data_IF_100809342959
#
_entry.id   IF_100809342959
#
_cell.length_a   1.000
_cell.length_b   1.000
_cell.length_c   1.000
_cell.angle_alpha   90.00
_cell.angle_beta   90.00
_cell.angle_gamma   90.00
#
_symmetry.space_group_name_H-M   'P 1'
#
loop_
_entity.id
_entity.type
_entity.pdbx_description
1 polymer ?
#
# COMPACT_ATOMS: atom_id res chain seq x y z
N UNK A 1 35.06 15.53 68.25
CA UNK A 1 34.48 14.64 67.79
C UNK A 1 33.85 14.26 66.75
N UNK A 2 35.52 13.43 66.30
CA UNK A 2 35.95 11.75 66.32
C UNK A 2 34.64 11.05 66.15
N UNK A 3 34.49 10.46 65.31
CA UNK A 3 35.93 9.73 63.99
C UNK A 3 34.89 9.29 62.60
N UNK A 4 35.94 9.11 61.50
CA UNK A 4 36.18 8.37 60.49
C UNK A 4 34.94 7.18 60.16
N UNK A 5 35.00 6.67 58.54
CA UNK A 5 35.73 5.97 57.61
C UNK A 5 35.52 5.95 56.92
N UNK A 6 36.52 6.39 55.23
CA UNK A 6 36.57 5.87 53.91
C UNK A 6 36.49 4.09 53.76
N UNK A 7 36.50 3.94 52.76
CA UNK A 7 37.39 3.01 51.90
C UNK A 7 36.57 2.54 50.65
N UNK A 8 37.77 3.30 49.20
CA UNK A 8 37.37 2.94 48.12
C UNK A 8 37.95 1.33 47.81
N UNK A 9 37.61 0.84 47.02
CA UNK A 9 38.59 0.29 45.47
C UNK A 9 38.55 0.41 44.37
N UNK A 10 38.78 0.79 43.39
CA UNK A 10 38.53 0.22 42.22
C UNK A 10 39.68 -1.16 41.26
N UNK A 11 38.99 -1.71 40.41
CA UNK A 11 40.29 -2.39 39.49
C UNK A 11 39.03 -2.62 38.01
N UNK A 12 39.29 -2.16 37.01
CA UNK A 12 40.42 -2.04 35.42
C UNK A 12 40.49 -3.45 34.90
N UNK A 13 39.68 -3.32 33.62
CA UNK A 13 40.58 -3.64 31.98
C UNK A 13 40.89 -5.44 32.29
N UNK A 14 40.74 -5.63 31.13
CA UNK A 14 41.51 -6.62 30.24
C UNK A 14 40.79 -6.44 28.82
N UNK A 15 41.85 -6.09 27.82
CA UNK A 15 41.91 -6.39 26.55
C UNK A 15 42.08 -7.35 25.76
N UNK A 16 41.64 -8.34 24.78
CA UNK A 16 42.22 -9.53 24.32
C UNK A 16 41.63 -9.21 22.72
N UNK A 17 42.93 -9.03 22.14
CA UNK A 17 42.48 -9.00 20.84
C UNK A 17 43.32 -10.17 20.15
N UNK A 18 42.99 -11.36 19.25
CA UNK A 18 43.52 -12.32 18.77
C UNK A 18 42.91 -12.08 17.23
N UNK A 19 44.31 -12.34 16.70
CA UNK A 19 43.59 -12.61 14.87
C UNK A 19 43.94 -14.03 14.55
N UNK A 20 43.29 -14.06 12.81
CA UNK A 20 43.49 -14.83 12.27
C UNK A 20 42.98 -16.38 12.57
N UNK A 21 42.48 -17.09 11.72
CA UNK A 21 42.28 -18.47 10.85
C UNK A 21 41.19 -18.88 9.87
N UNK A 22 41.48 -18.60 8.74
CA UNK A 22 41.02 -19.63 7.28
C UNK A 22 42.39 -20.43 7.11
N UNK A 23 42.40 -21.35 7.00
CA UNK A 23 42.04 -22.33 5.83
C UNK A 23 41.08 -23.48 6.03
N UNK A 24 40.66 -23.95 4.74
CA UNK A 24 40.60 -25.02 4.12
C UNK A 24 39.81 -25.40 2.55
N UNK A 25 40.28 -25.85 1.68
CA UNK A 25 40.06 -25.81 -0.16
C UNK A 25 39.25 -26.95 -0.22
N UNK A 26 38.36 -27.60 -0.81
CA UNK A 26 38.07 -28.22 -1.80
C UNK A 26 37.92 -27.71 -3.22
N UNK A 27 38.73 -28.56 -3.83
CA UNK A 27 38.15 -28.75 -4.98
C UNK A 27 36.92 -28.78 -5.72
N UNK A 28 36.29 -28.88 -6.69
CA UNK A 28 37.16 -28.30 -7.97
C UNK A 28 35.86 -29.38 -9.33
N UNK A 29 35.36 -28.33 -10.15
CA UNK A 29 34.73 -28.74 -11.12
C UNK A 29 34.77 -27.58 -12.25
N UNK A 30 35.20 -27.00 -13.16
CA UNK A 30 35.50 -26.08 -14.12
C UNK A 30 34.27 -27.23 -15.04
N UNK A 31 32.63 -26.34 -15.72
CA UNK A 31 32.58 -26.69 -17.08
C UNK A 31 32.32 -25.29 -17.69
N UNK A 32 32.93 -25.34 -18.93
CA UNK A 32 33.42 -24.31 -19.65
C UNK A 32 32.71 -24.01 -20.25
N UNK A 33 31.98 -22.60 -20.14
CA UNK A 33 31.35 -22.37 -21.29
C UNK A 33 31.61 -22.04 -22.54
N UNK A 34 31.37 -22.77 -24.06
CA UNK A 34 32.16 -22.68 -25.18
C UNK A 34 31.15 -21.49 -25.77
N UNK A 35 31.91 -20.44 -26.56
CA UNK A 35 31.27 -18.80 -26.97
C UNK A 35 31.22 -19.89 -28.31
N UNK A 36 30.34 -20.14 -29.29
CA UNK A 36 29.97 -20.29 -30.44
C UNK A 36 29.97 -18.94 -31.42
N UNK A 37 30.84 -18.23 -31.91
CA UNK A 37 31.28 -17.38 -32.82
C UNK A 37 30.75 -17.58 -34.05
N UNK A 38 29.56 -16.65 -34.73
CA UNK A 38 29.45 -17.05 -36.07
C UNK A 38 30.09 -15.87 -37.25
N UNK A 39 31.19 -17.25 -37.65
CA UNK A 39 31.51 -16.54 -38.86
C UNK A 39 30.87 -16.08 -40.01
N UNK A 40 30.58 -14.59 -40.46
CA UNK A 40 30.14 -14.17 -41.21
C UNK A 40 31.62 -14.41 -42.30
N UNK A 41 31.05 -15.05 -43.71
CA UNK A 41 31.93 -15.07 -45.13
C UNK A 41 30.64 -14.03 -45.84
N UNK A 42 31.41 -12.58 -46.20
CA UNK A 42 30.79 -12.12 -47.73
C UNK A 42 31.61 -12.72 -48.94
N UNK A 43 30.94 -13.08 -49.97
CA UNK A 43 31.38 -13.18 -50.78
C UNK A 43 31.08 -12.09 -52.23
N UNK A 44 30.97 -11.31 -52.64
CA UNK A 44 30.98 -10.15 -54.03
C UNK A 44 30.96 -11.08 -54.95
N UNK A 45 29.75 -11.26 -55.47
CA UNK A 45 29.91 -11.37 -57.33
C UNK A 45 28.75 -10.48 -57.53
N UNK A 46 29.29 -9.62 -58.70
CA UNK A 46 28.47 -8.42 -59.83
C UNK A 46 27.18 -8.69 -60.88
N UNK A 47 26.26 -8.70 -61.33
CA UNK A 47 25.36 -8.76 -61.98
C UNK A 47 24.56 -8.29 -62.60
N UNK A 48 23.90 -7.70 -63.75
CA UNK A 48 22.65 -6.75 -63.37
C UNK A 48 21.54 -7.08 -63.75
N UNK A 49 20.55 -6.22 -63.78
CA UNK A 49 19.06 -6.25 -64.54
C UNK A 49 17.72 -6.75 -63.60
N UNK A 50 16.57 -5.92 -63.60
CA UNK A 50 15.38 -6.11 -62.91
C UNK A 50 14.27 -6.89 -63.63
N UNK A 51 13.41 -8.22 -63.18
CA UNK A 51 12.22 -8.84 -63.14
C UNK A 51 11.67 -8.83 -61.91
N UNK A 52 10.26 -8.56 -62.62
CA UNK A 52 8.93 -8.65 -61.40
C UNK A 52 9.14 -9.90 -60.50
N UNK A 53 8.75 -9.93 -59.12
CA UNK A 53 8.31 -11.07 -58.28
C UNK A 53 7.01 -11.86 -58.66
N UNK A 54 7.57 -12.99 -58.90
CA UNK A 54 6.13 -13.91 -58.60
C UNK A 54 6.48 -14.81 -57.64
N UNK A 55 5.83 -14.69 -56.31
CA UNK A 55 5.49 -15.31 -55.05
C UNK A 55 5.28 -16.73 -55.57
N UNK A 56 6.88 -17.96 -54.80
CA UNK A 56 6.45 -19.05 -54.26
C UNK A 56 5.76 -18.96 -52.83
N UNK A 57 4.99 -20.24 -53.09
CA UNK A 57 4.23 -20.29 -51.55
C UNK A 57 4.77 -21.14 -51.02
N UNK A 58 5.67 -21.24 -49.97
CA UNK A 58 5.95 -22.06 -48.85
C UNK A 58 5.31 -22.95 -48.35
N UNK A 59 4.98 -24.22 -48.32
CA UNK A 59 4.38 -25.03 -47.27
C UNK A 59 5.71 -25.18 -45.95
N UNK A 60 5.16 -25.00 -44.72
CA UNK A 60 5.92 -25.39 -43.68
C UNK A 60 5.45 -26.31 -42.95
N UNK A 61 5.34 -27.66 -43.15
CA UNK A 61 5.36 -28.85 -42.18
C UNK A 61 5.81 -28.84 -40.99
N UNK A 62 5.34 -28.18 -40.10
CA UNK A 62 5.63 -28.21 -38.75
C UNK A 62 5.26 -29.33 -38.07
N UNK A 63 6.00 -30.93 -38.01
CA UNK A 63 6.12 -31.81 -37.21
C UNK A 63 6.65 -31.34 -35.11
N UNK A 64 5.88 -31.41 -34.59
CA UNK A 64 6.06 -31.49 -33.24
C UNK A 64 5.60 -32.38 -32.88
N UNK A 65 6.77 -32.73 -32.04
CA UNK A 65 6.82 -34.61 -31.51
C UNK A 65 6.61 -33.83 -30.13
N UNK A 66 5.37 -34.04 -29.58
CA UNK A 66 4.89 -34.02 -28.45
C UNK A 66 5.29 -35.41 -27.61
N UNK A 67 6.14 -35.30 -26.51
CA UNK A 67 6.82 -36.48 -25.49
C UNK A 67 5.70 -36.38 -24.27
N UNK A 68 4.26 -37.08 -24.45
CA UNK A 68 3.71 -37.38 -23.29
C UNK A 68 4.35 -37.93 -22.30
N UNK A 69 4.63 -37.08 -20.71
CA UNK A 69 5.24 -38.00 -19.65
C UNK A 69 3.70 -37.79 -19.48
N UNK A 70 3.60 -39.24 -18.78
CA UNK A 70 2.70 -39.72 -17.61
C UNK A 70 2.74 -39.43 -16.33
N UNK A 71 1.94 -38.22 -16.13
CA UNK A 71 2.30 -38.90 -14.48
C UNK A 71 1.60 -38.99 -13.81
N UNK A 72 1.59 -40.52 -13.02
CA UNK A 72 0.89 -41.26 -12.00
C UNK A 72 0.22 -40.19 -11.41
N UNK A 73 -0.96 -39.96 -11.13
CA UNK A 73 -1.79 -39.53 -9.65
C UNK A 73 -1.76 -40.56 -8.78
N UNK A 74 -1.22 -40.82 -7.57
CA UNK A 74 -1.30 -41.69 -6.32
C UNK A 74 -2.69 -40.93 -5.94
N UNK A 75 -3.82 -41.85 -5.79
CA UNK A 75 -5.00 -41.96 -5.26
C UNK A 75 -4.20 -41.84 -4.01
N UNK A 76 -5.02 -40.78 -3.42
CA UNK A 76 -5.10 -40.84 -1.59
C UNK A 76 -6.83 -40.95 -1.37
N UNK A 77 -6.46 -42.63 -0.65
CA UNK A 77 -7.81 -43.00 0.19
C UNK A 77 -8.47 -42.29 1.39
N UNK A 78 -9.55 -41.46 0.64
CA UNK A 78 -10.69 -40.90 1.16
C UNK A 78 -11.37 -41.77 2.06
N UNK A 79 -10.56 -42.66 3.29
CA UNK A 79 -11.66 -43.34 4.22
C UNK A 79 -10.47 -43.27 5.79
N UNK A 80 -9.70 -42.35 5.61
CA UNK A 80 -8.78 -42.23 6.66
C UNK A 80 -8.56 -40.71 7.47
N UNK A 81 -10.03 -39.93 7.19
CA UNK A 81 -10.25 -38.74 7.75
C UNK A 81 -11.53 -38.88 8.44
N UNK A 82 -12.63 -39.94 8.50
CA UNK A 82 -13.98 -39.77 9.29
C UNK A 82 -13.87 -39.96 10.45
N UNK A 83 -12.43 -40.62 11.03
CA UNK A 83 -11.99 -41.22 12.41
C UNK A 83 -11.25 -39.98 13.13
N UNK A 84 -11.34 -39.29 12.95
CA UNK A 84 -10.67 -37.77 14.18
C UNK A 84 -11.87 -36.55 14.17
N UNK A 85 -12.95 -36.76 14.11
CA UNK A 85 -14.47 -35.73 14.39
C UNK A 85 -15.42 -36.28 15.19
N UNK A 86 -14.86 -36.90 16.28
CA UNK A 86 -16.26 -37.11 17.25
C UNK A 86 -15.41 -37.53 18.72
N UNK A 87 -15.18 -36.35 19.16
CA UNK A 87 -15.18 -36.40 20.45
C UNK A 87 -14.30 -34.92 20.84
N UNK A 88 -15.30 -33.94 20.85
CA UNK A 88 -15.18 -32.87 21.97
C UNK A 88 -16.76 -32.16 22.14
N UNK A 89 -17.45 -33.02 22.61
CA UNK A 89 -18.74 -32.43 23.18
C UNK A 89 -19.03 -33.02 24.52
N UNK A 90 -18.28 -32.37 25.25
CA UNK A 90 -19.34 -32.50 26.89
C UNK A 90 -18.48 -31.05 27.79
N UNK A 91 -19.48 -30.37 28.82
CA UNK A 91 -19.52 -29.19 28.90
C UNK A 91 -19.34 -29.28 30.68
N UNK A 92 -19.01 -30.37 31.25
CA UNK A 92 -18.54 -30.76 32.01
C UNK A 92 -17.02 -30.41 32.74
N UNK A 93 -16.30 -29.80 32.78
CA UNK A 93 -14.82 -29.82 33.91
C UNK A 93 -14.46 -28.05 33.38
N UNK A 94 -15.36 -26.97 34.21
CA UNK A 94 -14.64 -25.71 34.54
C UNK A 94 -14.40 -25.97 36.17
N UNK A 95 -13.44 -25.02 36.53
CA UNK A 95 -13.30 -25.16 38.13
C UNK A 95 -13.99 -23.70 38.27
N UNK A 96 -15.10 -23.40 39.07
CA UNK A 96 -15.48 -21.97 39.55
C UNK A 96 -14.62 -21.32 40.59
N UNK A 97 -14.19 -20.14 39.78
CA UNK A 97 -13.92 -18.76 40.91
C UNK A 97 -14.82 -18.15 40.77
N UNK A 98 -15.27 -17.43 41.91
CA UNK A 98 -16.45 -16.91 42.10
C UNK A 98 -15.64 -14.98 41.71
N UNK A 99 -17.13 -14.12 41.45
CA UNK A 99 -16.26 -12.90 42.04
C UNK A 99 -17.21 -12.23 43.52
N UNK A 100 -16.09 -11.54 44.14
CA UNK A 100 -16.88 -11.03 45.16
C UNK A 100 -15.93 -9.34 44.74
N UNK A 101 -16.93 -7.90 44.63
CA UNK A 101 -16.79 -6.84 44.67
C UNK A 101 -18.36 -6.22 46.08
N UNK A 102 -17.38 -5.44 47.03
CA UNK A 102 -17.86 -4.20 47.53
C UNK A 102 -16.82 -4.16 48.51
N UNK A 103 -16.73 -2.53 48.56
CA UNK A 103 -16.21 -1.19 49.36
C UNK A 103 -16.38 -1.29 50.74
N UNK A 104 -16.13 -0.25 51.69
CA UNK A 104 -14.86 0.51 51.18
C UNK A 104 -14.61 0.86 52.83
N UNK A 105 -13.62 1.52 53.35
CA UNK A 105 -13.29 1.99 54.60
C UNK A 105 -12.64 3.36 54.93
N UNK A 106 -13.01 4.02 55.53
CA UNK A 106 -12.84 5.73 55.89
C UNK A 106 -11.91 6.02 57.11
N UNK A 107 -11.23 6.85 56.93
CA UNK A 107 -10.95 7.41 58.40
C UNK A 107 -9.93 9.15 57.29
N UNK A 108 -10.69 10.09 58.29
CA UNK A 108 -10.68 11.52 58.10
C UNK A 108 -9.92 12.36 59.42
N UNK A 109 -8.94 12.96 58.92
CA UNK A 109 -8.58 14.38 59.20
C UNK A 109 -7.57 14.90 60.00
N UNK A 110 -7.30 15.97 60.74
CA UNK A 110 -7.10 17.14 60.68
C UNK A 110 -6.08 17.98 60.01
N UNK A 111 -6.22 19.52 59.64
CA UNK A 111 -5.53 20.60 59.26
C UNK A 111 -4.63 21.23 60.56
N UNK A 112 -3.65 21.73 59.92
CA UNK A 112 -3.60 23.60 60.69
C UNK A 112 -3.12 24.35 59.59
N UNK A 113 -3.35 25.59 59.44
CA UNK A 113 -2.67 26.96 59.44
C UNK A 113 -0.79 27.25 59.16
N UNK A 114 -0.05 28.37 59.12
CA UNK A 114 -0.63 29.26 58.10
C UNK A 114 0.54 30.23 58.86
N UNK A 115 1.60 31.26 57.54
CA UNK A 115 1.96 32.41 57.50
C UNK A 115 3.32 32.62 58.47
N UNK A 116 4.20 33.34 58.53
CA UNK A 116 4.65 34.37 57.20
C UNK A 116 5.86 35.02 56.54
N UNK A 117 6.63 35.73 55.35
CA UNK A 117 7.27 36.32 55.15
C UNK A 117 9.25 36.10 55.77
N UNK A 118 10.11 36.19 54.91
CA UNK A 118 10.38 37.55 53.89
C UNK A 118 11.86 36.96 53.55
N UNK A 119 12.43 37.55 52.77
CA UNK A 119 13.14 37.18 50.80
C UNK A 119 15.09 37.42 51.36
N UNK A 120 15.20 36.93 49.67
CA UNK A 120 16.17 36.70 49.36
C UNK A 120 16.18 36.25 48.01
N UNK A 121 16.90 37.42 47.04
CA UNK A 121 17.73 38.20 46.05
C UNK A 121 17.94 37.25 44.73
N UNK A 122 17.10 37.46 43.76
CA UNK A 122 17.59 37.31 42.07
C UNK A 122 18.54 36.15 41.50
N UNK A 123 18.45 35.37 41.25
CA UNK A 123 18.84 34.60 40.08
C UNK A 123 18.18 34.69 38.60
N UNK A 124 18.62 35.17 37.53
CA UNK A 124 17.90 35.02 36.14
C UNK A 124 16.92 33.95 35.89
N UNK A 125 16.22 34.65 35.02
CA UNK A 125 15.33 33.39 34.46
C UNK A 125 15.39 32.72 33.10
N UNK A 126 16.20 31.02 33.18
CA UNK A 126 16.00 30.25 32.13
C UNK A 126 14.66 30.59 31.04
N UNK A 127 15.09 29.85 30.37
CA UNK A 127 14.11 30.49 29.09
C UNK A 127 13.10 29.46 29.02
N UNK A 128 12.01 29.75 29.53
CA UNK A 128 10.16 28.44 28.89
C UNK A 128 10.41 27.92 28.04
N UNK A 129 9.88 26.99 27.78
CA UNK A 129 9.60 25.92 26.59
C UNK A 129 8.76 26.94 25.67
N UNK A 130 8.62 27.19 24.45
CA UNK A 130 8.21 28.45 23.74
C UNK A 130 6.65 26.96 23.00
N UNK A 131 5.75 26.96 23.75
CA UNK A 131 4.43 27.01 23.49
C UNK A 131 4.41 27.00 21.77
N UNK A 132 4.02 25.41 21.16
CA UNK A 132 4.07 25.51 20.08
C UNK A 132 2.46 26.46 19.95
N UNK A 133 2.53 26.96 18.35
CA UNK A 133 0.86 27.58 18.06
C UNK A 133 0.06 26.94 17.87
N UNK A 134 -1.24 27.40 18.16
CA UNK A 134 -2.40 26.39 18.50
C UNK A 134 -2.47 26.14 16.81
N UNK A 135 -3.16 25.07 16.28
CA UNK A 135 -3.48 24.33 14.73
C UNK A 135 -4.26 25.44 14.37
N UNK A 136 -3.78 26.28 13.19
CA UNK A 136 -4.15 26.98 12.34
C UNK A 136 -5.71 26.79 11.58
N UNK A 137 -6.24 27.84 11.86
CA UNK A 137 -8.03 27.51 11.43
C UNK A 137 -7.88 26.66 10.04
N UNK A 138 -8.84 25.75 9.94
CA UNK A 138 -8.80 24.79 8.33
C UNK A 138 -9.38 25.93 7.83
N UNK A 139 -8.57 26.35 6.44
CA UNK A 139 -8.85 27.09 5.09
C UNK A 139 -10.13 26.69 5.19
N UNK A 140 -10.98 28.37 4.42
CA UNK A 140 -12.33 28.06 3.96
C UNK A 140 -12.44 26.54 3.40
N UNK A 141 -13.69 26.08 3.48
CA UNK A 141 -14.32 25.43 3.01
C UNK A 141 -13.87 25.03 1.75
N UNK A 142 -12.96 24.16 1.05
CA UNK A 142 -12.87 23.92 -0.33
C UNK A 142 -14.29 23.43 -0.42
N UNK A 143 -14.84 23.32 -1.78
CA UNK A 143 -16.04 22.47 -2.14
C UNK A 143 -15.58 21.31 -2.38
N UNK A 144 -16.48 20.14 -2.18
CA UNK A 144 -15.89 18.85 -2.06
C UNK A 144 -15.65 18.66 -3.39
N UNK A 145 -15.98 19.16 -4.35
CA UNK A 145 -15.59 19.08 -6.10
C UNK A 145 -13.98 19.66 -6.04
N UNK A 146 -13.84 20.80 -5.45
CA UNK A 146 -12.39 20.77 -5.11
C UNK A 146 -11.06 19.86 -4.75
N UNK A 147 -11.74 19.34 -3.19
CA UNK A 147 -11.52 18.59 -2.96
C UNK A 147 -10.57 17.04 -3.64
N UNK A 148 -12.09 16.71 -4.80
CA UNK A 148 -11.80 15.70 -5.32
C UNK A 148 -10.61 15.78 -6.54
N UNK A 149 -11.26 17.29 -6.96
CA UNK A 149 -10.11 17.40 -8.08
C UNK A 149 -9.03 18.92 -7.97
N UNK A 150 -8.27 18.16 -7.38
CA UNK A 150 -6.91 19.54 -6.58
C UNK A 150 -6.00 20.15 -7.87
N UNK A 151 -5.86 19.72 -8.72
CA UNK A 151 -5.30 19.82 -9.98
C UNK A 151 -5.77 20.50 -10.87
N UNK A 152 -5.25 21.47 -11.30
CA UNK A 152 -6.46 22.74 -11.97
C UNK A 152 -6.00 22.73 -13.45
N UNK A 153 -6.87 22.62 -14.54
CA UNK A 153 -6.60 22.57 -16.01
C UNK A 153 -6.56 20.99 -16.20
N UNK A 154 -7.22 20.35 -16.07
CA UNK A 154 -7.47 18.81 -17.12
C UNK A 154 -8.44 19.61 -18.21
N UNK A 155 -8.19 18.15 -18.81
CA UNK A 155 -8.35 18.16 -20.49
C UNK A 155 -9.55 16.95 -20.34
N UNK A 156 -10.17 16.19 -20.10
CA UNK A 156 -11.42 14.86 -19.26
C UNK A 156 -11.25 14.77 -18.09
N UNK A 157 -12.36 14.44 -17.58
CA UNK A 157 -12.45 13.72 -16.36
C UNK A 157 -14.05 13.28 -16.55
N UNK A 158 -14.11 12.82 -15.28
CA UNK A 158 -15.59 12.28 -14.67
C UNK A 158 -15.41 11.84 -13.21
N UNK A 159 -17.13 12.05 -12.68
CA UNK A 159 -16.77 11.85 -11.51
C UNK A 159 -18.53 11.38 -11.10
N UNK A 160 -18.30 10.78 -9.63
CA UNK A 160 -19.82 10.08 -9.70
C UNK A 160 -19.93 10.67 -8.11
N UNK A 161 -19.34 12.42 -7.76
CA UNK A 161 -20.11 13.25 -6.71
C UNK A 161 -21.28 14.22 -7.36
N UNK A 162 -22.11 14.25 -6.68
CA UNK A 162 -23.55 14.86 -6.80
C UNK A 162 -23.44 16.28 -7.69
N UNK A 163 -22.34 16.70 -6.53
CA UNK A 163 -21.99 18.18 -6.95
C UNK A 163 -21.04 18.80 -8.08
N UNK A 164 -20.45 17.56 -8.52
CA UNK A 164 -19.89 17.71 -9.87
C UNK A 164 -20.35 18.12 -11.04
N UNK A 165 -19.94 18.73 -12.08
CA UNK A 165 -20.33 18.74 -13.69
C UNK A 165 -20.88 17.24 -14.37
N UNK A 166 -21.94 17.35 -14.60
CA UNK A 166 -22.49 15.86 -15.15
C UNK A 166 -22.56 14.66 -14.94
N UNK A 167 -22.74 14.71 -13.32
CA UNK A 167 -22.55 13.71 -12.47
C UNK A 167 -23.16 12.26 -13.28
N UNK A 168 -21.98 11.04 -12.71
CA UNK A 168 -22.38 9.94 -13.15
C UNK A 168 -22.91 8.87 -11.79
N UNK A 169 -23.78 7.94 -12.22
CA UNK A 169 -24.20 7.06 -11.28
C UNK A 169 -22.77 6.63 -10.22
N UNK A 170 -22.71 6.30 -8.97
CA UNK A 170 -22.03 5.33 -8.07
C UNK A 170 -22.11 4.18 -8.41
N UNK A 171 -21.96 3.56 -9.71
CA UNK A 171 -22.19 1.92 -10.12
C UNK A 171 -20.92 1.10 -10.89
N UNK A 172 -21.83 -0.13 -11.35
CA UNK A 172 -20.41 -0.83 -11.95
C UNK A 172 -20.55 -0.36 -13.44
N UNK A 173 -21.55 0.51 -13.85
CA UNK A 173 -21.36 1.14 -14.96
C UNK A 173 -20.76 1.95 -15.33
N UNK A 174 -20.68 2.74 -14.36
CA UNK A 174 -19.26 3.95 -14.78
C UNK A 174 -18.38 3.52 -13.99
N UNK A 175 -17.39 2.21 -13.23
CA UNK A 175 -16.62 1.79 -12.62
C UNK A 175 -15.71 1.35 -13.91
N UNK A 176 -16.67 -0.12 -14.88
CA UNK A 176 -16.54 -0.84 -15.42
C UNK A 176 -15.22 -1.76 -15.04
N UNK A 177 -15.90 -2.88 -13.58
CA UNK A 177 -14.77 -3.53 -13.08
C UNK A 177 -14.66 -4.65 -14.12
N UNK A 178 -13.24 -4.89 -13.75
CA UNK A 178 -12.39 -6.39 -14.34
C UNK A 178 -11.38 -6.92 -13.38
N UNK A 179 -11.40 -7.88 -13.98
CA UNK A 179 -10.58 -9.14 -12.74
C UNK A 179 -11.33 -8.89 -11.46
N UNK A 180 -12.01 -9.10 -10.89
CA UNK A 180 -12.83 -8.97 -10.33
C UNK A 180 -12.95 -10.00 -9.00
N UNK A 181 -12.77 -9.84 -8.21
CA UNK A 181 -12.59 -11.04 -6.89
C UNK A 181 -13.39 -11.56 -6.94
N UNK A 182 -14.64 -12.74 -7.19
CA UNK A 182 -15.29 -13.13 -6.91
C UNK A 182 -16.17 -13.66 -6.04
N UNK A 183 -14.85 -14.10 -4.81
CA UNK A 183 -15.11 -14.28 -3.70
C UNK A 183 -15.21 -13.22 -2.61
N UNK A 184 -15.02 -12.21 -2.94
CA UNK A 184 -15.51 -11.59 -1.77
C UNK A 184 -16.33 -9.71 -2.30
N UNK A 185 -17.50 -9.77 -1.84
CA UNK A 185 -18.16 -9.07 -3.05
C UNK A 185 -18.44 -7.50 -1.91
N UNK A 186 -17.91 -6.44 -2.79
CA UNK A 186 -18.74 -4.98 -2.56
C UNK A 186 -20.15 -4.90 -3.01
N UNK A 187 -20.82 -3.90 -2.12
CA UNK A 187 -21.98 -3.36 -2.78
C UNK A 187 -22.54 -1.77 -2.97
N UNK A 188 -23.75 -1.62 -3.47
CA UNK A 188 -23.73 0.03 -3.28
C UNK A 188 -24.92 -0.18 -1.89
N UNK A 189 -24.41 0.64 -1.30
CA UNK A 189 -25.77 0.92 -0.19
C UNK A 189 -25.39 2.41 0.32
N UNK A 190 -26.02 2.53 1.31
CA UNK A 190 -25.78 4.20 2.19
C UNK A 190 -24.91 3.76 3.55
N UNK A 191 -24.38 5.02 3.69
CA UNK A 191 -23.27 5.47 4.89
C UNK A 191 -24.22 5.82 6.20
N UNK A 192 -23.66 5.71 7.17
CA UNK A 192 -24.65 5.95 8.53
C UNK A 192 -24.69 7.23 8.56
N UNK A 193 -24.71 8.23 7.87
CA UNK A 193 -25.05 9.51 7.25
C UNK A 193 -26.26 9.43 6.37
N UNK A 194 -26.94 8.39 5.63
CA UNK A 194 -27.22 8.30 4.20
C UNK A 194 -26.89 8.54 3.12
N UNK A 195 -25.44 8.62 3.44
CA UNK A 195 -24.89 9.38 1.31
C UNK A 195 -24.34 7.68 1.14
N UNK A 196 -25.33 7.83 -0.45
CA UNK A 196 -24.76 6.98 -1.15
C UNK A 196 -22.74 6.41 -1.33
N UNK A 197 -22.88 5.21 -1.11
CA UNK A 197 -21.36 4.55 -1.20
C UNK A 197 -21.29 2.77 -1.44
N UNK A 198 -19.94 2.80 -2.24
CA UNK A 198 -19.79 1.29 -2.21
C UNK A 198 -19.26 1.16 -1.02
N UNK A 199 -19.82 -0.27 -0.42
CA UNK A 199 -19.13 -0.55 1.13
C UNK A 199 -18.46 -2.14 0.71
N UNK A 200 -17.47 -1.75 1.43
CA UNK A 200 -16.53 -3.01 1.94
C UNK A 200 -16.59 -3.29 3.24
N UNK A 201 -16.96 -4.80 3.15
CA UNK A 201 -17.71 -5.62 4.41
C UNK A 201 -16.16 -6.60 4.82
N UNK A 202 -15.82 -5.94 6.22
CA UNK A 202 -14.88 -6.94 6.72
C UNK A 202 -15.30 -7.74 7.87
N UNK A 203 -15.58 -8.97 7.69
CA UNK A 203 -15.38 -9.77 8.84
C UNK A 203 -14.24 -10.00 9.77
N UNK A 204 -15.03 -10.47 10.96
CA UNK A 204 -14.25 -10.72 12.47
C UNK A 204 -12.75 -11.56 11.82
N UNK A 205 -11.69 -11.88 11.92
CA UNK A 205 -10.60 -12.47 11.76
C UNK A 205 -10.29 -12.33 10.27
N UNK A 206 -10.54 -11.76 9.46
CA UNK A 206 -10.95 -11.60 8.29
C UNK A 206 -9.27 -10.51 7.58
N UNK A 207 -8.28 -10.65 6.77
CA UNK A 207 -6.84 -10.58 6.14
C UNK A 207 -6.42 -10.80 5.00
N UNK A 208 -6.62 -10.24 3.79
CA UNK A 208 -6.12 -10.45 2.80
C UNK A 208 -6.76 -11.82 2.16
N UNK A 209 -6.69 -11.72 0.41
CA UNK A 209 -7.59 -12.32 -0.01
C UNK A 209 -7.06 -13.84 -0.20
N UNK A 210 -6.18 -14.58 0.97
CA UNK A 210 -5.72 -15.63 0.66
C UNK A 210 -6.28 -16.73 1.89
N UNK A 211 -6.83 -15.84 2.95
CA UNK A 211 -7.14 -16.14 4.31
C UNK A 211 -8.77 -16.12 4.61
N UNK A 212 -9.50 -17.21 5.34
CA UNK A 212 -10.94 -17.18 5.32
C UNK A 212 -11.24 -16.54 7.07
N UNK A 213 -11.97 -15.71 7.30
CA UNK A 213 -12.84 -15.39 6.19
C UNK A 213 -12.44 -14.40 5.76
N UNK A 214 -12.62 -14.12 4.36
CA UNK A 214 -12.13 -13.37 2.85
C UNK A 214 -13.10 -11.83 3.25
N UNK A 215 -12.34 -10.76 3.33
CA UNK A 215 -13.06 -9.45 3.84
C UNK A 215 -12.63 -8.01 2.65
N UNK A 216 -13.59 -7.43 2.40
CA UNK A 216 -13.66 -6.32 2.09
C UNK A 216 -13.74 -6.62 0.16
N UNK A 217 -12.71 -6.16 -0.85
CA UNK A 217 -12.96 -6.20 -1.97
C UNK A 217 -11.55 -5.99 -3.19
N UNK A 218 -11.61 -6.77 -4.14
CA UNK A 218 -10.96 -6.59 -5.33
C UNK A 218 -11.03 -6.52 -6.44
N UNK A 219 -10.99 -5.59 -7.10
CA UNK A 219 -11.18 -4.92 -8.74
C UNK A 219 -10.17 -4.18 -9.18
N UNK A 220 -10.76 -3.88 -10.87
CA UNK A 220 -9.66 -3.14 -11.73
C UNK A 220 -10.60 -2.40 -12.61
N UNK A 221 -10.49 -1.10 -12.40
CA UNK A 221 -11.42 -0.60 -13.10
C UNK A 221 -10.95 0.89 -14.19
N UNK A 222 -10.98 0.74 -15.38
CA UNK A 222 -10.34 1.73 -16.14
C UNK A 222 -11.34 2.95 -15.90
N UNK A 223 -12.70 2.98 -15.40
CA UNK A 223 -13.55 4.02 -15.64
C UNK A 223 -14.56 4.19 -16.96
N UNK A 224 -15.60 5.30 -17.28
CA UNK A 224 -15.40 5.36 -18.38
C UNK A 224 -15.25 5.74 -19.88
N UNK A 225 -15.16 5.09 -20.81
CA UNK A 225 -14.35 5.08 -22.11
C UNK A 225 -14.43 6.08 -22.21
N UNK A 226 -14.73 7.54 -22.29
CA UNK A 226 -14.78 8.96 -22.56
C UNK A 226 -13.53 9.41 -22.16
N UNK A 227 -13.18 8.83 -21.00
CA UNK A 227 -11.65 9.31 -20.46
C UNK A 227 -10.89 8.15 -20.52
N UNK A 228 -10.34 8.08 -21.92
CA UNK A 228 -9.16 7.02 -21.37
C UNK A 228 -7.88 7.61 -21.21
N UNK A 229 -7.50 6.99 -19.50
CA UNK A 229 -6.50 7.17 -18.56
C UNK A 229 -5.09 6.56 -19.50
N UNK A 230 -4.91 6.23 -20.97
CA UNK A 230 -4.14 5.35 -21.71
C UNK A 230 -3.45 6.47 -22.47
N UNK A 231 -4.01 7.44 -22.58
CA UNK A 231 -3.19 8.90 -22.68
C UNK A 231 -2.74 9.89 -22.12
N UNK A 232 -3.00 9.43 -21.27
CA UNK A 232 -2.57 10.49 -19.85
C UNK A 232 -0.91 10.23 -19.63
N UNK A 233 -0.24 11.02 -19.55
CA UNK A 233 0.73 11.25 -18.99
C UNK A 233 0.69 11.56 -17.53
N UNK A 234 -0.19 12.45 -17.09
CA UNK A 234 -0.69 12.98 -15.44
C UNK A 234 -2.00 12.68 -15.36
N UNK A 235 -2.69 11.86 -14.57
CA UNK A 235 -4.02 11.92 -13.97
C UNK A 235 -3.96 12.02 -12.48
N UNK A 236 -5.26 12.40 -12.07
CA UNK A 236 -5.87 12.70 -10.67
C UNK A 236 -6.40 11.50 -10.33
N UNK A 237 -6.37 10.66 -9.65
CA UNK A 237 -7.80 10.04 -9.01
C UNK A 237 -8.15 10.20 -7.24
N UNK A 238 -9.28 11.19 -7.14
CA UNK A 238 -9.69 11.04 -5.66
C UNK A 238 -11.18 10.46 -5.61
N UNK A 239 -11.51 10.61 -4.26
CA UNK A 239 -12.45 9.75 -3.62
C UNK A 239 -12.98 10.11 -2.33
N UNK A 240 -14.14 10.19 -1.77
CA UNK A 240 -14.15 10.31 -0.21
C UNK A 240 -14.60 9.20 0.67
N UNK A 241 -13.91 8.44 1.39
CA UNK A 241 -13.78 7.57 2.10
C UNK A 241 -14.26 7.53 3.99
N UNK A 242 -14.99 6.92 4.09
CA UNK A 242 -15.90 7.04 6.00
C UNK A 242 -15.64 5.69 6.55
N UNK A 243 -14.67 5.91 7.66
CA UNK A 243 -14.46 4.61 8.37
C UNK A 243 -15.66 4.91 9.81
N UNK A 244 -16.37 4.56 10.00
CA UNK A 244 -17.52 4.40 10.70
C UNK A 244 -16.74 5.00 12.33
N UNK A 245 -18.14 5.58 13.08
CA UNK A 245 -17.13 6.01 14.62
C UNK A 245 -17.13 4.66 15.34
N UNK A 246 -15.35 4.41 15.95
CA UNK A 246 -15.24 3.32 16.54
C UNK A 246 -14.74 2.03 15.30
N UNK A 247 -14.65 2.78 14.45
CA UNK A 247 -13.85 1.32 13.31
C UNK A 247 -12.22 1.16 13.73
N UNK A 248 -12.20 -0.05 14.12
CA UNK A 248 -10.99 -0.66 14.55
C UNK A 248 -9.87 -1.03 13.48
N UNK A 249 -8.92 0.06 13.57
CA UNK A 249 -8.19 -0.06 12.12
C UNK A 249 -6.48 -0.75 12.17
N UNK A 250 -6.85 -1.10 13.59
CA UNK A 250 -5.98 -2.62 13.75
C UNK A 250 -4.84 -2.32 13.20
N UNK A 251 -3.60 -2.97 12.42
CA UNK A 251 -2.33 -2.68 12.35
C UNK A 251 -2.40 -1.99 10.39
N UNK A 252 -3.58 -2.15 9.83
CA UNK A 252 -3.47 -1.34 8.88
C UNK A 252 -4.34 -2.41 7.83
N UNK A 253 -4.54 -1.46 6.62
CA UNK A 253 -5.13 -1.93 5.42
C UNK A 253 -4.86 -1.14 4.24
N UNK A 254 -5.59 -2.02 2.81
CA UNK A 254 -5.53 -1.01 1.33
C UNK A 254 -6.20 -0.14 1.18
N UNK A 255 -6.30 0.99 0.55
CA UNK A 255 -7.30 1.34 -0.01
C UNK A 255 -6.93 1.72 -1.32
N UNK A 256 -8.44 1.85 -2.76
CA UNK A 256 -8.00 2.34 -3.91
C UNK A 256 -6.84 3.05 -4.29
N UNK A 257 -6.09 2.75 -5.31
CA UNK A 257 -5.15 4.10 -6.22
C UNK A 257 -4.55 3.56 -7.49
N UNK A 258 -4.20 4.85 -8.14
CA UNK A 258 -4.03 4.53 -9.51
C UNK A 258 -2.96 3.36 -10.28
N UNK A 259 -2.91 2.46 -10.76
CA UNK A 259 -2.00 1.52 -11.03
C UNK A 259 -1.93 1.96 -12.93
N UNK A 260 -1.03 1.00 -13.34
CA UNK A 260 -0.03 1.43 -15.10
C UNK A 260 0.82 -0.07 -15.33
N UNK A 261 1.07 0.13 -16.48
CA UNK A 261 1.91 -0.70 -16.75
C UNK A 261 1.75 -0.57 -18.52
N UNK A 262 2.79 -1.67 -19.18
CA UNK A 262 2.86 -1.33 -20.50
C UNK A 262 1.81 -2.13 -21.08
N UNK A 263 0.89 -3.09 -20.82
CA UNK A 263 -0.16 -4.19 -20.97
C UNK A 263 -1.13 -3.68 -19.98
N UNK A 264 -2.24 -4.41 -20.11
CA UNK A 264 -3.34 -4.69 -19.46
C UNK A 264 -2.78 -5.72 -18.32
N UNK A 265 -2.75 -6.90 -18.95
CA UNK A 265 -2.12 -7.89 -18.03
C UNK A 265 -0.76 -7.32 -17.65
N UNK A 266 0.59 -7.44 -17.93
CA UNK A 266 1.12 -6.39 -16.87
C UNK A 266 1.05 -5.26 -15.96
N UNK A 267 0.21 -4.64 -15.82
CA UNK A 267 -0.30 -3.60 -14.98
C UNK A 267 -1.11 -4.14 -14.21
N UNK A 268 -2.15 -5.35 -14.42
CA UNK A 268 -2.52 -5.81 -13.24
C UNK A 268 -2.05 -6.94 -11.61
N UNK A 269 -0.50 -6.65 -12.27
CA UNK A 269 0.49 -8.01 -11.36
C UNK A 269 1.53 -7.33 -10.80
N UNK A 270 1.44 -5.71 -10.48
CA UNK A 270 2.29 -5.30 -9.57
C UNK A 270 2.08 -5.27 -8.11
N UNK A 271 1.34 -6.04 -7.46
CA UNK A 271 1.26 -6.56 -6.05
C UNK A 271 1.06 -7.97 -5.11
N UNK A 272 0.70 -7.66 -3.88
CA UNK A 272 1.09 -9.42 -3.43
C UNK A 272 2.80 -9.27 -3.41
N UNK A 273 3.03 -8.98 -3.33
CA UNK A 273 5.10 -9.58 -3.36
C UNK A 273 5.61 -9.30 -4.35
N UNK A 274 4.69 -9.31 -5.72
CA UNK A 274 5.19 -9.23 -7.41
C UNK A 274 5.44 -7.72 -7.51
N UNK A 275 6.89 -7.79 -8.09
CA UNK A 275 7.41 -6.18 -9.10
C UNK A 275 7.93 -6.67 -10.29
N UNK A 276 8.13 -5.48 -10.83
CA UNK A 276 8.14 -5.73 -12.45
C UNK A 276 8.08 -4.40 -12.68
N UNK A 277 9.33 -4.38 -13.94
CA UNK A 277 9.84 -2.91 -14.78
C UNK A 277 8.61 -2.47 -15.42
N UNK A 278 7.86 -3.68 -15.67
CA UNK A 278 6.96 -3.23 -17.06
C UNK A 278 4.99 -2.96 -15.96
N UNK A 279 5.04 -2.37 -15.11
CA UNK A 279 4.19 -2.48 -14.12
C UNK A 279 4.33 -1.06 -13.10
N UNK A 280 3.18 -0.65 -12.29
CA UNK A 280 3.57 -0.03 -11.19
C UNK A 280 2.03 -0.01 -10.47
N UNK A 281 2.17 0.19 -8.70
CA UNK A 281 0.44 0.82 -8.76
C UNK A 281 1.31 2.07 -7.27
N UNK A 282 0.42 2.81 -7.45
CA UNK A 282 0.04 3.95 -6.33
C UNK A 282 -1.04 3.81 -5.43
N UNK A 283 -1.26 3.32 -4.40
CA UNK A 283 -2.18 2.81 -3.68
C UNK A 283 -2.11 3.64 -2.72
N UNK A 284 -2.98 3.73 -1.44
CA UNK A 284 -3.11 3.84 -0.01
C UNK A 284 -3.23 3.18 0.59
N UNK A 285 -2.76 3.11 2.16
CA UNK A 285 -2.94 2.38 3.15
C UNK A 285 -3.65 3.46 4.33
N UNK A 286 -4.62 2.93 5.04
CA UNK A 286 -4.67 3.26 6.46
C UNK A 286 -3.85 2.00 7.33
N UNK A 287 -2.79 2.57 8.48
CA UNK A 287 -1.99 2.02 9.73
C UNK A 287 -2.89 2.31 10.93
N UNK A 288 -2.09 2.12 12.00
CA UNK A 288 -3.06 2.18 13.62
C UNK A 288 -3.57 3.56 13.81
N UNK A 289 -3.99 3.80 14.67
CA UNK A 289 -5.11 4.98 14.80
C UNK A 289 -5.30 6.01 13.74
N UNK A 290 -5.39 5.22 12.52
CA UNK A 290 -5.72 5.77 11.23
C UNK A 290 -5.37 6.33 10.53
N UNK A 291 -3.68 6.22 10.49
CA UNK A 291 -2.50 7.08 10.15
C UNK A 291 -2.64 6.81 8.59
N UNK A 292 -2.75 7.45 8.00
CA UNK A 292 -2.10 7.56 6.14
C UNK A 292 -0.75 7.49 5.33
N UNK A 293 -1.00 6.69 4.75
CA UNK A 293 0.17 6.55 3.80
C UNK A 293 0.31 6.18 2.31
N UNK A 294 0.84 6.65 1.37
CA UNK A 294 1.06 5.84 0.29
C UNK A 294 1.47 4.68 0.65
N UNK A 295 1.09 3.73 -0.05
CA UNK A 295 1.62 2.52 -0.63
C UNK A 295 2.33 1.96 -1.80
N UNK A 296 3.33 2.17 -2.39
CA UNK A 296 3.93 2.26 -3.50
C UNK A 296 4.37 0.79 -3.77
N UNK A 297 4.06 -0.06 -5.51
CA UNK A 297 4.96 -0.72 -6.08
C UNK A 297 5.87 0.02 -7.55
N UNK A 298 6.29 0.50 -7.38
CA UNK A 298 7.61 1.16 -8.28
C UNK A 298 8.13 -0.15 -9.19
N UNK A 299 8.67 0.74 -10.13
CA UNK A 299 9.75 -0.55 -10.92
C UNK A 299 11.20 -0.56 -10.48
N UNK A 300 11.68 -1.72 -9.96
CA UNK A 300 12.68 -2.24 -9.39
C UNK A 300 13.94 -1.76 -10.36
N UNK A 301 15.25 -1.42 -9.70
CA UNK A 301 16.63 -1.37 -10.30
C UNK A 301 16.49 -0.19 -10.41
N UNK A 302 15.60 0.98 -9.80
CA UNK A 302 16.14 2.13 -10.45
C UNK A 302 16.08 2.78 -8.91
N UNK A 303 17.37 3.62 -8.93
CA UNK A 303 18.19 4.11 -7.51
C UNK A 303 16.98 5.33 -7.66
N UNK A 304 16.52 5.89 -8.36
CA UNK A 304 16.01 7.47 -7.89
C UNK A 304 14.78 7.27 -7.13
N UNK A 305 14.03 5.48 -7.25
CA UNK A 305 13.30 5.37 -6.56
C UNK A 305 13.23 4.88 -4.85
N UNK A 306 14.74 4.65 -4.55
CA UNK A 306 14.91 4.99 -3.26
C UNK A 306 14.71 6.49 -2.45
N UNK A 307 14.27 7.33 -2.81
CA UNK A 307 13.76 8.76 -2.41
C UNK A 307 12.76 7.86 -1.54
N UNK A 308 11.73 7.07 -2.18
CA UNK A 308 10.10 6.87 -1.13
C UNK A 308 10.80 6.33 0.29
N UNK A 309 12.21 5.67 0.17
CA UNK A 309 12.26 5.42 1.57
C UNK A 309 12.40 6.09 2.80
N UNK A 310 12.52 7.64 2.58
CA UNK A 310 13.10 8.30 3.56
C UNK A 310 12.37 9.70 3.74
N UNK A 311 10.86 9.88 2.90
CA UNK A 311 9.97 10.75 2.82
C UNK A 311 9.30 10.50 4.58
N UNK A 312 9.30 12.07 5.32
CA UNK A 312 8.84 12.19 6.22
C UNK A 312 7.27 11.57 6.39
N UNK A 313 6.75 11.34 7.33
CA UNK A 313 7.25 11.37 8.88
C UNK A 313 8.05 9.93 9.35
N UNK A 314 7.51 9.09 8.20
CA UNK A 314 7.83 7.80 8.02
C UNK A 314 7.82 7.61 6.71
N UNK A 315 9.17 6.71 6.45
CA UNK A 315 8.58 6.09 5.36
C UNK A 315 9.34 4.52 5.11
N UNK A 316 9.46 3.35 4.56
CA UNK A 316 9.56 2.31 4.69
C UNK A 316 10.19 1.69 3.21
N UNK A 317 10.78 1.32 2.44
CA UNK A 317 11.29 0.71 1.53
C UNK A 317 10.79 -0.77 2.10
N UNK A 318 10.12 -1.67 1.70
CA UNK A 318 10.28 -3.03 2.02
C UNK A 318 10.93 -4.39 0.46
N UNK A 319 11.94 -5.09 1.09
CA UNK A 319 12.62 -5.65 -0.06
C UNK A 319 11.57 -6.52 -1.03
N UNK A 320 10.32 -7.34 -0.57
CA UNK A 320 9.40 -8.33 -0.72
C UNK A 320 7.98 -6.94 -1.29
N UNK A 321 7.64 -6.18 -0.22
CA UNK A 321 6.13 -5.93 -0.64
C UNK A 321 6.56 -4.39 -1.09
N UNK A 322 5.68 -3.35 -0.91
CA UNK A 322 5.40 -2.31 -1.49
C UNK A 322 5.94 -1.26 -0.49
N UNK A 323 6.57 -0.14 -0.92
CA UNK A 323 7.39 0.96 -0.01
C UNK A 323 5.86 1.64 0.78
N UNK A 324 6.33 1.96 2.05
CA UNK A 324 5.12 2.85 2.77
C UNK A 324 5.91 4.09 2.47
N UNK A 325 5.03 5.10 2.22
CA UNK A 325 5.87 6.49 2.16
C UNK A 325 4.38 7.80 2.38
N UNK A 326 5.37 8.30 3.46
CA UNK A 326 4.49 9.29 4.12
C UNK A 326 3.91 8.80 5.11
N UNK A 327 4.13 7.91 5.78
CA UNK A 327 3.28 7.47 6.90
C UNK A 327 2.81 8.36 8.51
N UNK A 328 1.33 9.08 8.76
CA UNK A 328 1.54 10.17 9.87
C UNK A 328 1.56 11.13 9.37
N UNK A 329 1.75 11.19 7.69
CA UNK A 329 1.39 12.96 6.93
C UNK A 329 0.06 13.26 7.35
N UNK A 330 -1.03 12.04 7.63
CA UNK A 330 -2.43 12.39 7.82
C UNK A 330 -3.09 11.68 8.78
N UNK A 331 -4.13 11.44 9.24
CA UNK A 331 -5.02 10.78 9.84
C UNK A 331 -6.43 11.18 9.30
N UNK A 332 -6.89 9.38 8.97
CA UNK A 332 -8.42 9.32 8.59
C UNK A 332 -8.81 9.39 9.72
N UNK A 333 -9.69 10.06 10.60
CA UNK A 333 -11.04 10.10 11.45
C UNK A 333 -11.89 8.83 11.28
N UNK A 334 -12.62 8.55 12.72
CA UNK A 334 -13.79 7.58 12.42
C UNK A 334 -14.47 9.01 12.66
N UNK A 335 -15.99 8.03 11.60
CA UNK A 335 -17.23 9.16 12.23
C UNK A 335 -17.59 10.44 11.09
N UNK A 336 -16.41 10.45 10.24
CA UNK A 336 -16.21 11.80 9.52
C UNK A 336 -15.83 11.11 7.86
N UNK A 337 -16.63 11.69 6.97
CA UNK A 337 -15.74 11.64 5.44
C UNK A 337 -14.91 12.08 5.20
N UNK A 338 -13.55 11.54 4.64
CA UNK A 338 -12.08 12.44 4.65
C UNK A 338 -12.07 11.88 2.59
N UNK A 339 -12.16 13.25 2.09
CA UNK A 339 -11.58 13.11 0.86
C UNK A 339 -10.18 12.82 0.87
N UNK A 340 -9.89 11.76 0.02
CA UNK A 340 -8.26 11.75 -0.43
C UNK A 340 -8.45 11.90 -2.43
N UNK A 341 -6.99 12.44 -2.91
CA UNK A 341 -6.88 12.81 -3.95
C UNK A 341 -5.43 12.47 -4.41
N UNK A 342 -5.22 11.56 -5.21
CA UNK A 342 -3.78 11.47 -5.48
C UNK A 342 -3.93 11.82 -7.03
N UNK A 343 -2.42 12.43 -7.63
CA UNK A 343 -1.81 13.09 -8.74
C UNK A 343 -0.68 12.09 -9.05
N UNK A 344 -0.30 11.54 -10.18
CA UNK A 344 0.20 10.51 -10.68
C UNK A 344 0.89 11.10 -12.34
N UNK A 345 2.19 11.78 -12.38
CA UNK A 345 2.92 11.88 -13.10
C UNK A 345 3.73 10.59 -13.61
N UNK A 346 3.93 10.34 -15.18
CA UNK A 346 4.65 9.22 -15.40
C UNK A 346 5.77 10.24 -15.77
N UNK A 347 7.07 9.41 -15.63
CA UNK A 347 8.28 9.97 -16.14
C UNK A 347 8.44 9.70 -17.68
N UNK A 348 9.34 10.28 -18.09
CA UNK A 348 10.09 9.96 -19.76
C UNK A 348 10.59 9.45 -19.41
N UNK A 349 10.81 8.27 -20.24
CA UNK A 349 11.86 6.87 -20.85
C UNK A 349 12.87 7.59 -20.32
N UNK A 350 13.94 6.56 -19.56
CA UNK A 350 15.04 7.20 -19.43
C UNK A 350 15.61 8.30 -18.76
N UNK A 351 14.28 8.74 -18.18
CA UNK A 351 14.79 10.10 -16.80
C UNK A 351 13.89 9.99 -15.98
N UNK A 352 14.20 10.24 -14.49
CA UNK A 352 13.91 10.48 -13.16
C UNK A 352 12.78 11.36 -13.13
N UNK A 353 12.17 11.88 -14.14
CA UNK A 353 10.95 13.15 -13.58
C UNK A 353 10.16 12.41 -13.48
N UNK A 354 9.50 11.14 -12.89
CA UNK A 354 8.16 11.08 -12.73
C UNK A 354 7.70 11.97 -10.97
N UNK A 355 5.92 11.88 -10.84
CA UNK A 355 5.88 12.70 -9.69
C UNK A 355 4.69 11.98 -9.05
N UNK A 356 4.27 11.85 -8.02
CA UNK A 356 3.39 11.60 -7.22
C UNK A 356 3.48 12.73 -5.90
N UNK A 357 1.49 12.75 -6.06
CA UNK A 357 1.45 13.57 -5.01
C UNK A 357 0.26 13.40 -4.04
N UNK A 358 0.44 13.26 -2.77
CA UNK A 358 -1.37 12.98 -2.07
C UNK A 358 -1.76 14.44 -1.63
N UNK A 359 -3.30 14.38 -2.02
CA UNK A 359 -4.04 15.15 -1.01
C UNK A 359 -4.98 14.83 -0.22
N UNK A 360 -5.13 15.79 0.93
CA UNK A 360 -6.12 15.06 1.87
C UNK A 360 -7.37 16.36 2.39
N UNK A 361 -8.90 16.45 1.56
CA UNK A 361 -9.41 17.13 1.97
C UNK A 361 -9.07 18.99 1.30
N UNK A 362 -8.31 18.58 0.10
CA UNK A 362 -8.01 19.18 -0.90
C UNK A 362 -6.55 19.69 -0.73
N UNK A 363 -5.83 19.80 1.01
CA UNK A 363 -4.70 19.97 1.02
C UNK A 363 -2.88 18.72 0.67
N UNK A 364 -2.71 19.43 -0.12
CA UNK A 364 -1.16 18.81 -0.38
C UNK A 364 -0.37 18.59 0.62
N UNK A 365 -0.90 16.50 1.29
CA UNK A 365 0.02 16.59 2.45
C UNK A 365 1.38 15.64 2.47
N UNK A 366 1.36 15.14 0.79
CA UNK A 366 2.65 14.37 0.64
C UNK A 366 3.10 14.81 -1.54
N UNK A 367 4.44 15.84 -1.61
CA UNK A 367 4.97 15.90 -2.55
C UNK A 367 6.22 15.31 -3.13
N UNK A 368 6.27 14.14 -3.93
CA UNK A 368 7.27 13.04 -4.22
C UNK A 368 7.96 13.23 -5.56
N UNK A 369 8.53 14.05 -5.95
CA UNK A 369 9.19 13.90 -7.53
C UNK A 369 10.31 13.10 -7.40
N UNK A 370 11.18 13.28 -8.56
CA UNK A 370 12.09 12.78 -9.04
C UNK A 370 12.15 10.92 -9.42
N UNK A 371 11.08 10.44 -9.71
CA UNK A 371 10.94 9.47 -9.56
C UNK A 371 10.98 8.66 -11.05
N UNK A 372 10.72 6.98 -10.95
CA UNK A 372 10.64 6.46 -12.20
C UNK A 372 9.68 5.23 -12.16
N UNK A 373 8.29 5.95 -13.03
CA UNK A 373 7.00 4.68 -12.76
C UNK A 373 6.69 4.05 -14.12
N UNK A 374 7.77 4.46 -14.85
CA UNK A 374 7.68 3.26 -16.23
C UNK A 374 9.26 3.24 -16.71
N UNK A 375 9.70 2.36 -16.78
CA UNK A 375 10.79 2.06 -18.00
C UNK A 375 10.75 2.39 -19.39
N UNK A 376 9.73 2.08 -20.13
CA UNK A 376 9.35 2.19 -21.55
C UNK A 376 8.32 3.44 -21.97
N UNK A 377 8.83 3.12 -23.08
CA UNK A 377 7.53 4.36 -23.92
C UNK A 377 6.12 3.56 -23.95
N UNK A 378 6.19 2.56 -23.54
CA UNK A 378 5.17 1.63 -23.57
C UNK A 378 3.96 2.21 -22.25
N UNK A 379 4.70 2.21 -21.46
CA UNK A 379 3.93 2.30 -19.80
C UNK A 379 2.68 3.36 -19.93
N UNK A 380 2.16 2.85 -19.58
CA UNK A 380 0.26 3.60 -19.17
C UNK A 380 -0.03 3.58 -17.81
N UNK A 381 -0.69 4.62 -17.36
CA UNK A 381 -1.73 4.54 -16.42
C UNK A 381 -3.14 3.99 -17.31
N UNK A 382 -3.60 3.20 -16.60
CA UNK A 382 -4.30 1.94 -16.86
C UNK A 382 -5.78 2.07 -16.20
N UNK A 383 -5.92 2.77 -14.85
CA UNK A 383 -7.15 2.77 -14.25
C UNK A 383 -7.18 2.65 -12.58
N UNK A 384 -7.79 3.09 -11.94
CA UNK A 384 -8.24 2.49 -10.67
C UNK A 384 -7.84 1.02 -10.03
N UNK A 385 -7.21 0.88 -8.97
CA UNK A 385 -6.36 -0.63 -8.68
C UNK A 385 -7.56 -0.79 -7.00
N UNK A 386 -8.93 -1.15 -7.81
CA UNK A 386 -9.87 -0.81 -6.26
C UNK A 386 -9.82 -1.67 -5.31
N UNK A 387 -9.04 -1.87 -4.27
CA UNK A 387 -8.47 -2.72 -3.20
C UNK A 387 -8.63 -2.62 -2.33
N UNK A 388 -9.60 -2.92 -1.21
CA UNK A 388 -9.53 -2.47 -0.04
C UNK A 388 -9.80 -4.03 1.09
N UNK A 389 -9.22 -4.49 1.97
CA UNK A 389 -8.69 -5.23 3.05
C UNK A 389 -8.00 -4.72 3.95
N UNK A 390 -8.16 -5.41 5.17
CA UNK A 390 -7.29 -5.54 6.51
C UNK A 390 -6.02 -6.22 6.03
N UNK A 391 -4.68 -6.24 6.19
CA UNK A 391 -3.42 -6.68 5.65
C UNK A 391 -1.89 -6.44 6.05
N UNK A 392 -1.40 -7.12 5.32
CA UNK A 392 0.22 -7.41 6.23
C UNK A 392 -0.43 -9.20 5.84
N UNK A 393 0.29 -10.14 5.72
CA UNK A 393 0.65 -11.50 5.79
C UNK A 393 0.73 -12.12 6.44
N UNK A 394 0.36 -11.56 7.95
CA UNK A 394 0.09 -12.73 9.07
C UNK A 394 -1.36 -12.48 10.15
N UNK A 395 -1.71 -13.13 10.68
CA UNK A 395 -2.89 -12.98 11.77
C UNK A 395 -3.03 -12.09 12.53
N UNK A 396 -2.13 -11.08 12.74
CA UNK A 396 -2.22 -10.03 13.75
C UNK A 396 -2.89 -8.77 12.51
N UNK A 397 -2.92 -8.58 11.62
CA UNK A 397 -3.40 -7.89 10.50
C UNK A 397 -4.77 -7.96 10.68
N UNK A 398 -5.66 -9.02 11.49
CA UNK A 398 -7.04 -8.96 10.79
C UNK A 398 -8.22 -8.06 11.52
N UNK A 399 -9.06 -8.22 10.93
CA UNK A 399 -9.97 -7.22 11.29
C UNK A 399 -10.54 -7.89 12.77
N UNK A 400 -10.08 -6.56 13.58
CA UNK A 400 -10.63 -7.10 15.44
C UNK A 400 -11.84 -7.57 15.57
N UNK A 401 -13.04 -7.19 14.57
CA UNK A 401 -14.77 -7.10 14.77
C UNK A 401 -14.95 -7.27 13.35
N UNK A 402 -16.18 -7.47 12.96
CA UNK A 402 -17.50 -6.86 11.60
C UNK A 402 -17.26 -5.60 11.68
N UNK A 403 -17.18 -5.13 10.64
CA UNK A 403 -16.77 -3.47 10.60
C UNK A 403 -17.15 -3.45 8.72
N UNK A 404 -17.16 -2.29 8.57
CA UNK A 404 -17.80 -1.72 7.09
C UNK A 404 -16.86 -0.24 6.98
N UNK A 405 -16.01 -0.05 5.74
CA UNK A 405 -16.02 0.92 4.99
C UNK A 405 -16.53 1.61 4.15
N UNK A 406 -16.70 2.36 3.85
CA UNK A 406 -17.64 3.60 2.93
C UNK A 406 -16.84 4.18 1.66
N UNK A 407 -16.58 3.96 0.40
CA UNK A 407 -16.34 4.94 -0.48
C UNK A 407 -17.39 5.79 -1.44
N UNK A 408 -17.13 6.97 -1.88
CA UNK A 408 -17.81 7.64 -2.14
C UNK A 408 -17.82 8.48 -3.10
N UNK A 409 -17.90 8.81 -4.52
CA UNK A 409 -17.18 10.73 -5.01
C UNK A 409 -16.29 9.96 -6.10
N UNK A 410 -16.30 8.72 -6.08
CA UNK A 410 -15.36 8.47 -7.20
C UNK A 410 -14.86 8.99 -7.92
N UNK A 411 -13.79 9.89 -8.22
CA UNK A 411 -13.48 10.34 -9.20
C UNK A 411 -12.13 10.70 -10.10
N UNK A 412 -11.61 10.97 -11.41
CA UNK A 412 -10.86 10.98 -12.40
C UNK A 412 -10.82 12.19 -13.19
N UNK A 413 -9.21 12.64 -13.56
CA UNK A 413 -9.15 13.75 -14.33
C UNK A 413 -7.46 13.55 -15.24
N UNK A 414 -7.73 13.67 -16.30
CA UNK A 414 -6.62 13.57 -16.72
C UNK A 414 -5.53 15.12 -17.00
N UNK A 415 -4.91 15.31 -16.36
CA UNK A 415 -4.19 16.30 -15.99
C UNK A 415 -2.96 17.02 -17.36
N UNK A 416 -2.26 15.92 -17.64
CA UNK A 416 -1.87 16.47 -18.85
C UNK A 416 -1.76 14.84 -19.65
N UNK A 417 -1.77 14.97 -20.66
CA UNK A 417 -1.77 13.76 -22.26
C UNK A 417 -0.68 13.71 -22.50
N UNK A 418 -0.10 12.85 -23.31
CA UNK A 418 1.00 12.32 -23.88
C UNK A 418 1.70 13.27 -25.35
#
# INVERSE_FOLDING_TARGET
>A
MLLRLSVFIHVLLASISLSHARPHLGHGRHLSHRNVAHHIHASRNTGSTPGTPTTPEITVRNTTRTRRRRCTARQLDLEALEGQLLEITDPSNLPSLALESAAPSSSSDPSSSGAPSSPAVGAPPEPSPTQAPPPSSPPPSSSRVSQLFPVPGFSRSWSTCPEAPNPRELSDGTLRPGNVLRTTMYYYGNAPDGRPAMVGHFPQGSFTFKNYPQGGFSFYAPGPGDVDLTTAKEATFGYSVFFPEGFAFNRGGKLPGLYGGNSNEEATSCSGGRRDTSCFSVRLMWRRDGDGEFYTYLPPGFDSNNRLCNVPPFSECNPTYGASVGRGSFRFPTGTWTTVAERVRLNDPGQSNGEIQLFVNGQSVLNVGGLVLRDSGAGRIRGIQAQTFFGGSTADWASPKDQDIYFSDFSVAITQSF
#
